data_IF_755750421337
#
_entry.id   IF_755750421337
#
_cell.length_a   1.000
_cell.length_b   1.000
_cell.length_c   1.000
_cell.angle_alpha   90.00
_cell.angle_beta   90.00
_cell.angle_gamma   90.00
#
_symmetry.space_group_name_H-M   'P 1'
#
loop_
_entity.id
_entity.type
_entity.pdbx_description
1 polymer ?
#
# COMPACT_ATOMS: atom_id res chain seq x y z
N UNK A 1 -39.48 43.79 -14.32
CA UNK A 1 -38.96 42.79 -13.90
C UNK A 1 -38.04 41.50 -14.48
N UNK A 2 -37.06 41.90 -14.03
CA UNK A 2 -35.59 41.01 -14.59
C UNK A 2 -35.50 39.82 -13.27
N UNK A 3 -35.66 38.57 -14.33
CA UNK A 3 -35.72 37.59 -12.72
C UNK A 3 -34.33 37.12 -12.94
N UNK A 4 -33.40 37.07 -11.66
CA UNK A 4 -32.33 36.79 -11.85
C UNK A 4 -32.20 35.06 -11.26
N UNK A 5 -31.54 34.57 -12.20
CA UNK A 5 -31.22 32.93 -12.33
C UNK A 5 -30.13 32.79 -11.46
N UNK A 6 -30.04 32.20 -10.47
CA UNK A 6 -28.80 31.67 -9.86
C UNK A 6 -28.36 30.80 -9.89
N UNK A 7 -27.59 30.62 -11.15
CA UNK A 7 -27.22 29.03 -10.67
C UNK A 7 -26.58 28.40 -9.48
N UNK A 8 -26.84 27.18 -9.09
CA UNK A 8 -25.97 26.63 -7.95
C UNK A 8 -25.12 25.51 -9.02
N UNK A 9 -24.04 26.05 -8.98
CA UNK A 9 -23.25 25.05 -9.07
C UNK A 9 -22.59 23.61 -8.32
N UNK A 10 -23.14 22.58 -8.69
CA UNK A 10 -23.05 21.69 -6.89
C UNK A 10 -21.46 21.41 -7.70
N UNK A 11 -20.39 21.27 -6.95
CA UNK A 11 -19.26 20.53 -6.96
C UNK A 11 -19.47 18.69 -6.02
N UNK A 12 -19.53 18.16 -7.45
CA UNK A 12 -19.75 16.54 -6.72
C UNK A 12 -18.46 16.72 -6.40
N UNK A 13 -17.91 16.56 -5.30
CA UNK A 13 -17.19 15.75 -4.48
C UNK A 13 -16.95 14.47 -5.01
N UNK A 14 -15.91 13.95 -5.79
CA UNK A 14 -15.97 12.49 -6.25
C UNK A 14 -15.44 11.49 -4.55
N UNK A 15 -15.59 11.50 -3.98
CA UNK A 15 -15.48 10.29 -3.21
C UNK A 15 -15.00 8.70 -4.02
N UNK A 16 -13.77 9.02 -3.94
CA UNK A 16 -13.44 7.35 -4.56
C UNK A 16 -13.73 6.20 -3.62
N UNK A 17 -14.89 5.53 -3.59
CA UNK A 17 -15.32 4.72 -2.93
C UNK A 17 -14.33 3.31 -2.69
N UNK A 18 -13.40 3.12 -2.22
CA UNK A 18 -12.66 1.99 -1.67
C UNK A 18 -13.51 1.04 -1.38
N UNK A 19 -13.72 0.00 -2.82
CA UNK A 19 -15.09 -1.09 -2.55
C UNK A 19 -13.89 -2.00 -1.95
N UNK A 20 -15.21 -2.57 -0.74
CA UNK A 20 -14.24 -3.82 -0.05
C UNK A 20 -14.64 -4.90 -0.98
N UNK A 21 -13.02 -5.45 -1.53
CA UNK A 21 -13.47 -7.25 -2.34
C UNK A 21 -13.24 -8.09 -1.17
N UNK A 22 -15.01 -8.43 -0.98
CA UNK A 22 -15.38 -9.87 -0.22
C UNK A 22 -15.27 -10.93 -1.11
N UNK A 23 -14.33 -11.42 -1.82
CA UNK A 23 -13.88 -12.84 -2.01
C UNK A 23 -12.89 -13.73 -1.74
N UNK A 24 -13.65 -14.24 -0.31
CA UNK A 24 -13.31 -15.86 0.26
C UNK A 24 -11.61 -15.64 0.47
N UNK A 25 -11.54 -15.28 2.18
CA UNK A 25 -10.43 -15.23 2.63
C UNK A 25 -10.14 -16.63 3.20
N UNK A 26 -9.33 -17.27 2.31
CA UNK A 26 -8.67 -18.42 2.39
C UNK A 26 -7.29 -17.70 2.58
N UNK A 27 -6.65 -18.60 4.11
CA UNK A 27 -5.26 -17.57 4.20
C UNK A 27 -4.14 -17.90 3.42
N UNK A 28 -3.49 -17.44 2.33
CA UNK A 28 -2.53 -17.13 1.20
C UNK A 28 -1.47 -18.18 2.01
N UNK A 29 -1.20 -19.37 1.53
CA UNK A 29 -0.24 -19.85 1.91
C UNK A 29 1.14 -19.22 1.46
N UNK A 30 1.31 -18.31 0.32
CA UNK A 30 2.48 -17.59 -0.01
C UNK A 30 2.83 -16.48 0.79
N UNK A 31 1.91 -15.96 1.47
CA UNK A 31 2.23 -15.01 2.76
C UNK A 31 2.82 -15.76 4.28
N UNK A 32 3.00 -16.74 4.24
CA UNK A 32 3.23 -17.34 5.33
C UNK A 32 4.39 -17.86 4.84
N UNK A 33 5.03 -18.15 3.81
CA UNK A 33 6.56 -18.75 3.18
C UNK A 33 7.43 -17.67 3.42
N UNK A 34 7.00 -16.17 2.78
CA UNK A 34 7.33 -15.02 1.96
C UNK A 34 8.18 -13.94 2.81
N UNK A 35 9.43 -13.42 3.25
CA UNK A 35 9.80 -12.50 3.77
C UNK A 35 10.45 -13.20 5.64
N UNK A 36 10.75 -12.27 5.62
CA UNK A 36 11.64 -12.41 7.18
C UNK A 36 10.28 -11.42 8.22
N UNK A 37 9.99 -10.99 8.45
CA UNK A 37 8.54 -10.07 8.76
C UNK A 37 7.54 -10.72 8.31
N UNK A 38 6.20 -10.69 8.99
CA UNK A 38 4.91 -11.21 8.48
C UNK A 38 4.16 -10.26 9.60
N UNK A 39 3.39 -9.56 9.20
CA UNK A 39 2.47 -8.70 10.23
C UNK A 39 0.44 -9.23 9.30
N UNK A 40 -0.26 -8.55 10.35
CA UNK A 40 -1.71 -7.86 9.69
C UNK A 40 -1.32 -6.24 10.43
N UNK A 41 -2.02 -5.37 9.41
CA UNK A 41 -1.45 -3.77 9.61
C UNK A 41 -2.42 -3.05 8.66
N UNK A 42 -2.97 -2.07 9.62
CA UNK A 42 -3.87 -0.79 8.59
C UNK A 42 -2.89 0.03 8.14
N UNK A 43 -3.51 0.26 7.07
CA UNK A 43 -2.80 1.59 6.08
C UNK A 43 -3.03 2.59 6.51
N UNK A 44 -2.25 3.20 7.02
CA UNK A 44 -2.58 4.71 8.02
C UNK A 44 -2.62 6.00 6.82
N UNK A 45 -2.13 5.90 6.43
CA UNK A 45 -2.46 7.24 5.06
C UNK A 45 -1.82 6.91 3.51
N UNK A 46 -2.52 6.95 2.66
CA UNK A 46 -1.92 7.10 1.23
C UNK A 46 -1.93 8.25 0.93
N UNK A 47 -0.48 8.97 0.28
CA UNK A 47 -0.06 10.25 0.01
C UNK A 47 -1.04 10.28 -1.50
N UNK A 48 -1.31 11.59 -1.14
CA UNK A 48 -2.06 12.23 -2.18
C UNK A 48 -0.81 12.44 -3.74
N UNK A 49 -1.94 13.11 -4.61
CA UNK A 49 -1.08 13.18 -5.93
C UNK A 49 -0.15 12.36 -6.37
N UNK A 50 1.27 12.43 -7.16
CA UNK A 50 1.68 11.99 -8.42
C UNK A 50 2.00 10.35 -7.43
N UNK A 51 1.88 9.93 -6.31
CA UNK A 51 2.09 8.83 -5.82
C UNK A 51 1.44 7.62 -6.60
N UNK A 52 0.16 7.89 -7.14
CA UNK A 52 -0.33 6.98 -8.36
C UNK A 52 -0.67 7.42 -9.28
N UNK A 53 -0.13 8.60 -9.58
CA UNK A 53 0.21 8.76 -11.41
C UNK A 53 0.40 7.62 -12.35
N UNK A 54 -0.15 7.08 -12.65
CA UNK A 54 0.10 5.60 -13.90
C UNK A 54 0.68 6.66 -14.81
N UNK A 55 1.46 5.62 -15.76
CA UNK A 55 2.44 5.97 -17.13
C UNK A 55 3.85 6.72 -16.75
N UNK A 56 4.44 6.94 -16.28
CA UNK A 56 5.55 7.70 -15.80
C UNK A 56 6.30 6.65 -15.71
N UNK A 57 6.58 5.48 -15.02
CA UNK A 57 7.81 4.57 -14.59
C UNK A 57 7.65 3.96 -13.76
N UNK A 58 7.96 2.35 -13.27
CA UNK A 58 8.47 1.41 -12.40
C UNK A 58 8.74 2.25 -11.42
N UNK A 59 8.44 2.49 -10.37
CA UNK A 59 8.84 3.30 -8.58
C UNK A 59 8.25 2.07 -7.86
N UNK A 60 9.14 2.47 -6.69
CA UNK A 60 8.55 2.16 -5.36
C UNK A 60 7.88 3.34 -4.81
N UNK A 61 7.02 3.14 -3.70
CA UNK A 61 6.44 3.95 -2.81
C UNK A 61 6.16 4.14 -1.74
N UNK A 62 6.61 4.70 -0.90
CA UNK A 62 6.39 4.21 0.73
C UNK A 62 5.16 4.79 1.34
N UNK A 63 4.36 3.64 1.71
CA UNK A 63 3.38 3.54 2.75
C UNK A 63 3.22 3.51 4.30
N UNK A 64 2.94 4.18 5.06
CA UNK A 64 2.38 4.20 6.41
C UNK A 64 1.53 3.22 6.86
N UNK A 65 1.97 2.48 7.82
CA UNK A 65 1.24 1.40 8.48
C UNK A 65 1.13 1.23 9.90
N UNK A 66 0.29 0.98 10.58
CA UNK A 66 0.03 0.69 12.06
C UNK A 66 -0.22 -1.14 12.10
N UNK A 67 0.56 -1.49 12.84
CA UNK A 67 0.91 -3.11 12.89
C UNK A 67 -0.12 -3.28 13.82
N UNK A 68 -1.52 -4.46 13.52
CA UNK A 68 -2.20 -4.98 14.54
C UNK A 68 -2.33 -6.02 14.55
N UNK A 69 -1.55 -7.08 14.04
CA UNK A 69 -0.72 -7.96 14.72
C UNK A 69 0.15 -8.24 14.10
N UNK A 70 1.07 -9.20 14.67
CA UNK A 70 2.77 -9.83 14.59
C UNK A 70 2.06 -11.14 14.25
N UNK A 71 2.44 -12.05 13.09
CA UNK A 71 2.56 -13.40 12.73
C UNK A 71 4.43 -13.96 13.11
N UNK A 72 4.90 -13.10 12.21
CA UNK A 72 6.45 -13.81 12.12
C UNK A 72 7.59 -11.94 12.63
N UNK A 73 8.50 -12.22 12.53
CA UNK A 73 9.59 -11.16 12.86
C UNK A 73 9.59 -10.40 14.43
N UNK A 74 10.37 -9.25 14.90
CA UNK A 74 9.74 -8.72 15.68
C UNK A 74 9.41 -7.52 15.76
N UNK A 75 8.68 -6.85 14.63
CA UNK A 75 7.69 -5.59 14.59
C UNK A 75 6.88 -5.75 15.83
N UNK A 76 7.04 -5.05 16.78
CA UNK A 76 5.85 -5.24 18.02
C UNK A 76 4.44 -4.56 17.66
N UNK A 77 3.40 -5.16 17.82
CA UNK A 77 1.91 -4.20 17.78
C UNK A 77 1.84 -3.26 18.10
N UNK A 78 0.62 -2.33 17.08
CA UNK A 78 0.81 -0.90 17.75
C UNK A 78 2.34 -0.35 17.02
N UNK A 79 3.03 -1.03 16.48
CA UNK A 79 4.11 -0.05 15.69
C UNK A 79 4.14 0.27 14.34
N UNK A 80 4.60 2.03 14.20
CA UNK A 80 4.20 2.39 12.90
C UNK A 80 5.30 2.01 12.29
N UNK A 81 5.54 1.53 11.19
CA UNK A 81 5.95 0.72 10.30
C UNK A 81 5.89 1.84 8.65
N UNK A 82 6.92 1.84 8.28
CA UNK A 82 7.04 2.51 6.82
C UNK A 82 7.35 1.26 5.34
N UNK A 83 6.77 0.97 4.87
CA UNK A 83 6.57 -0.07 3.52
C UNK A 83 6.79 0.01 2.32
N UNK A 84 7.69 -0.16 1.57
CA UNK A 84 8.06 0.32 0.19
C UNK A 84 6.97 -0.92 -0.81
N UNK A 85 6.07 -0.16 -1.75
CA UNK A 85 5.69 -1.17 -2.17
C UNK A 85 5.40 -0.60 -4.13
N UNK A 86 6.40 -1.61 -4.82
CA UNK A 86 6.75 -1.62 -5.97
C UNK A 86 5.16 -1.38 -6.66
N UNK A 87 5.21 -0.46 -7.90
CA UNK A 87 3.70 -0.19 -8.84
C UNK A 87 2.48 -0.52 -7.92
N UNK A 88 2.28 0.40 -6.68
CA UNK A 88 1.25 -0.01 -5.83
C UNK A 88 -0.17 0.77 -6.32
N UNK A 89 0.10 1.20 -7.81
CA UNK A 89 -1.67 1.35 -8.57
C UNK A 89 -1.76 0.42 -9.46
N UNK A 90 -1.10 -0.68 -9.32
CA UNK A 90 -1.34 -2.21 -10.15
C UNK A 90 -1.92 -3.33 -8.95
N UNK A 91 -2.90 -3.71 -9.44
CA UNK A 91 -3.17 -4.97 -8.55
C UNK A 91 -1.74 -5.96 -8.00
N UNK A 92 -1.52 -6.65 -7.13
CA UNK A 92 -0.72 -7.09 -6.72
C UNK A 92 -0.48 -8.10 -7.67
N UNK A 93 -1.05 -9.16 -8.43
CA UNK A 93 -1.09 -10.19 -9.22
C UNK A 93 -0.39 -9.32 -10.20
N UNK A 94 -0.73 -8.45 -10.44
CA UNK A 94 0.01 -7.50 -11.61
C UNK A 94 1.34 -6.91 -11.81
N UNK A 95 1.92 -6.37 -10.14
CA UNK A 95 2.61 -5.46 -10.12
C UNK A 95 4.14 -5.93 -10.39
N UNK A 96 4.81 -7.24 -10.68
CA UNK A 96 5.53 -7.93 -10.83
C UNK A 96 6.51 -7.34 -12.55
N UNK A 97 7.70 -6.96 -12.95
CA UNK A 97 7.80 -7.41 -14.14
C UNK A 97 9.35 -8.03 -13.94
N UNK A 98 10.25 -7.28 -15.23
CA UNK A 98 11.35 -8.15 -15.80
C UNK A 98 12.48 -7.38 -14.21
N UNK A 99 11.83 -6.27 -13.73
CA UNK A 99 13.12 -5.82 -12.60
C UNK A 99 12.58 -6.49 -11.48
N UNK A 100 11.61 -6.65 -10.95
CA UNK A 100 11.04 -6.95 -9.96
C UNK A 100 10.23 -8.24 -10.12
N UNK A 101 10.65 -9.13 -9.73
CA UNK A 101 9.79 -10.36 -10.15
C UNK A 101 9.29 -11.35 -9.20
N UNK A 102 9.40 -10.97 -7.69
CA UNK A 102 9.04 -11.77 -6.75
C UNK A 102 8.19 -10.86 -5.73
N UNK A 103 7.06 -10.22 -6.34
CA UNK A 103 6.04 -9.62 -5.45
C UNK A 103 4.49 -10.09 -6.01
N UNK A 104 3.89 -10.47 -4.95
CA UNK A 104 2.56 -10.58 -5.23
C UNK A 104 1.73 -10.26 -4.04
N UNK A 105 0.64 -11.14 -4.36
CA UNK A 105 -0.29 -11.30 -3.59
C UNK A 105 -2.13 -10.26 -4.24
N UNK A 106 -3.07 -10.89 -3.50
CA UNK A 106 -4.33 -10.79 -4.24
C UNK A 106 -5.04 -9.18 -3.83
N UNK A 107 -4.56 -8.46 -3.15
CA UNK A 107 -4.34 -6.90 -2.96
C UNK A 107 -4.74 -6.10 -4.10
N UNK A 108 -6.04 -5.71 -4.89
CA UNK A 108 -5.82 -4.93 -5.55
C UNK A 108 -5.72 -3.40 -5.99
N UNK A 109 -5.83 -3.08 -4.61
CA UNK A 109 -5.59 -1.37 -4.41
C UNK A 109 -5.31 -1.10 -2.71
N UNK A 110 -4.95 0.16 -2.65
CA UNK A 110 -4.72 0.69 -1.03
C UNK A 110 -5.07 1.74 -0.48
N UNK A 111 -5.87 1.11 0.22
CA UNK A 111 -6.98 2.14 0.82
C UNK A 111 -6.72 2.32 2.34
N UNK A 112 -6.54 3.95 2.69
CA UNK A 112 -6.50 4.49 3.89
C UNK A 112 -7.38 3.17 4.97
N UNK A 113 -7.15 3.22 6.01
CA UNK A 113 -8.31 2.56 7.18
C UNK A 113 -7.89 1.15 6.76
N UNK A 114 -8.05 0.21 5.43
CA UNK A 114 -8.15 -0.86 5.69
C UNK A 114 -6.83 -1.86 5.92
N UNK A 115 -7.08 -3.16 6.55
CA UNK A 115 -6.45 -4.01 6.77
C UNK A 115 -5.46 -4.46 5.80
N UNK A 116 -4.47 -5.30 5.81
CA UNK A 116 -3.76 -6.08 4.95
C UNK A 116 -2.68 -6.56 5.46
N UNK A 117 -2.17 -8.15 5.09
CA UNK A 117 -1.71 -9.08 5.44
C UNK A 117 -0.46 -8.43 4.46
N UNK A 118 0.57 -8.79 5.31
CA UNK A 118 1.82 -8.60 4.61
C UNK A 118 3.04 -9.11 4.76
N UNK A 119 3.68 -9.76 3.68
CA UNK A 119 5.04 -10.48 3.99
C UNK A 119 6.27 -9.39 3.88
N UNK A 120 6.94 -9.28 4.58
CA UNK A 120 8.11 -8.16 4.25
C UNK A 120 9.66 -8.68 4.64
N UNK A 121 10.47 -8.04 3.61
CA UNK A 121 12.03 -7.82 4.33
C UNK A 121 12.35 -7.06 4.63
N UNK A 122 13.31 -7.25 5.33
CA UNK A 122 14.19 -5.73 5.93
C UNK A 122 15.65 -5.54 5.12
N UNK A 123 16.11 -4.41 4.57
CA UNK A 123 16.02 -3.18 4.21
C UNK A 123 15.34 -3.40 2.94
N UNK A 124 14.48 -2.37 2.86
CA UNK A 124 14.00 -1.97 1.07
C UNK A 124 15.35 -1.79 0.34
N UNK A 125 16.60 -1.18 1.00
CA UNK A 125 17.82 -0.73 -0.33
C UNK A 125 18.31 -1.56 -0.21
N UNK A 126 18.45 -3.01 0.36
CA UNK A 126 18.87 -4.16 -0.03
C UNK A 126 18.20 -5.21 -1.16
N UNK A 127 16.86 -4.68 -1.39
CA UNK A 127 15.87 -5.58 -2.09
C UNK A 127 15.65 -4.33 -3.54
N UNK A 128 15.73 -3.07 -3.32
CA UNK A 128 15.24 -2.08 -4.19
C UNK A 128 16.07 -0.87 -4.42
N UNK A 129 17.14 -1.15 -5.16
CA UNK A 129 17.89 0.14 -5.82
C UNK A 129 17.43 0.87 -6.74
N UNK A 130 16.29 1.11 -6.99
CA UNK A 130 15.62 1.91 -8.17
C UNK A 130 15.30 3.61 -7.23
N UNK A 131 14.16 4.28 -8.54
CA UNK A 131 13.74 5.10 -7.86
C UNK A 131 12.59 5.03 -6.43
N UNK A 132 12.91 5.62 -5.49
CA UNK A 132 11.96 5.15 -4.76
C UNK A 132 11.19 6.98 -4.28
N UNK A 133 10.14 6.55 -4.03
CA UNK A 133 9.27 8.18 -3.60
C UNK A 133 8.48 8.09 -2.16
N UNK A 134 9.27 9.00 -1.36
CA UNK A 134 9.10 8.95 -0.16
C UNK A 134 9.40 10.37 0.17
N UNK A 135 8.19 10.83 -0.16
CA UNK A 135 8.02 12.83 -0.54
C UNK A 135 7.63 12.77 0.63
N UNK A 136 6.38 12.41 1.40
CA UNK A 136 5.03 12.36 2.53
C UNK A 136 5.54 12.02 3.74
N UNK A 137 6.73 11.58 4.30
CA UNK A 137 6.34 10.98 5.55
C UNK A 137 8.05 11.54 6.06
N UNK A 138 8.95 12.18 5.13
CA UNK A 138 9.75 13.00 5.50
C UNK A 138 11.06 11.94 6.52
N UNK A 139 11.69 12.33 7.59
CA UNK A 139 12.60 11.93 8.04
C UNK A 139 11.75 10.88 9.44
N UNK A 140 11.76 9.59 9.18
CA UNK A 140 11.11 8.90 10.01
C UNK A 140 12.31 7.71 10.94
N UNK A 141 12.97 7.30 11.94
CA UNK A 141 13.53 6.12 12.51
C UNK A 141 13.00 5.09 12.38
N UNK A 142 14.30 4.27 12.26
CA UNK A 142 13.66 3.21 11.59
C UNK A 142 13.67 2.12 10.03
N UNK A 143 14.01 1.12 10.28
CA UNK A 143 14.07 0.60 8.78
C UNK A 143 12.68 0.50 8.13
N UNK A 144 12.88 1.08 6.82
CA UNK A 144 11.65 0.95 5.90
C UNK A 144 12.23 -0.66 4.86
N UNK A 145 10.72 -1.34 5.35
CA UNK A 145 10.53 -2.57 4.98
C UNK A 145 10.10 -2.54 3.32
N UNK A 146 9.96 -4.02 2.80
CA UNK A 146 9.97 -4.07 1.40
C UNK A 146 9.35 -5.21 1.35
N UNK A 147 7.97 -4.44 0.92
CA UNK A 147 6.62 -5.68 0.63
C UNK A 147 6.87 -6.63 -0.50
N UNK A 148 7.17 -8.08 -0.18
CA UNK A 148 6.71 -9.24 -1.17
C UNK A 148 5.86 -9.53 -1.57
N UNK A 149 4.85 -9.50 -0.51
CA UNK A 149 3.55 -10.20 -0.76
C UNK A 149 2.56 -9.10 -0.29
N UNK A 150 1.47 -8.83 -0.54
CA UNK A 150 0.09 -8.53 0.57
C UNK A 150 -0.99 -8.53 -0.20
N UNK A 151 -1.73 -9.03 0.74
CA UNK A 151 -3.22 -9.65 0.75
C UNK A 151 -4.15 -8.95 1.38
N UNK A 152 -5.44 -8.47 0.73
CA UNK A 152 -6.31 -7.33 1.77
C UNK A 152 -6.49 -8.80 2.96
N UNK A 153 -6.72 -8.38 4.27
CA UNK A 153 -7.07 -8.52 5.34
C UNK A 153 -8.09 -8.02 5.87
N UNK A 154 -9.10 -8.99 6.89
CA UNK A 154 -10.18 -8.42 7.13
C UNK A 154 -10.07 -8.27 8.65
#
# INVERSE_FOLDING_TARGET
MKQLLTAVLIMALGLVACKKSNENGGEDAQVKTLGTVEVTARLVEVPEGAVFQRDLYDYTTILKYEVIARHRGTVEKGAVIYVGHYNPWKPRAEAADKRVKTIGGNSRQFCAGQLYRLALETSLDDFFMGGIVDKYFGKHSGPVYWAVWTNDAE
#
